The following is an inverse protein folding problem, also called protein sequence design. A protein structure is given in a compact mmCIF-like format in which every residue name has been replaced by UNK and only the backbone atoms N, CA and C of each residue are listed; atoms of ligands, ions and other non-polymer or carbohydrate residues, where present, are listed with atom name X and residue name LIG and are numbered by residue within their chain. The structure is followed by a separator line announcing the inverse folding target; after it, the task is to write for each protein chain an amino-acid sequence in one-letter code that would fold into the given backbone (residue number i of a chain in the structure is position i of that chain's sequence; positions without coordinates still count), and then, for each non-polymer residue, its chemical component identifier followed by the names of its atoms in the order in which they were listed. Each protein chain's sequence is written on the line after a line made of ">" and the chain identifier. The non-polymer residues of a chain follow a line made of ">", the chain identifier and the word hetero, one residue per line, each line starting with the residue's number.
data_IF_790194463539
#
_entry.id   IF_790194463539
#
_cell.length_a   1.000
_cell.length_b   1.000
_cell.length_c   1.000
_cell.angle_alpha   90.00
_cell.angle_beta   90.00
_cell.angle_gamma   90.00
#
_symmetry.space_group_name_H-M   'P 1'
#
loop_
_entity.id
_entity.type
_entity.pdbx_description
1 polymer ?
#
# COMPACT_ATOMS: atom_id res chain seq x y z
N UNK A 1 -10.08 13.55 8.98
CA UNK A 1 -9.13 14.62 10.12
C UNK A 1 -8.78 13.89 11.28
N UNK A 2 -10.38 13.73 12.32
CA UNK A 2 -10.23 13.28 13.96
C UNK A 2 -9.97 11.96 13.56
N UNK A 3 -9.62 11.38 12.93
CA UNK A 3 -10.04 9.69 12.86
C UNK A 3 -8.51 9.19 12.39
N UNK A 4 -8.15 10.37 11.12
CA UNK A 4 -6.26 10.84 10.75
C UNK A 4 -5.52 10.46 11.83
N UNK A 5 -6.13 11.66 13.03
CA UNK A 5 -5.15 12.04 14.23
C UNK A 5 -5.10 10.90 15.14
N UNK A 6 -6.59 9.86 14.86
CA UNK A 6 -6.44 8.86 16.00
C UNK A 6 -5.34 7.78 15.18
N UNK A 7 -5.81 7.36 14.23
CA UNK A 7 -5.32 6.58 13.65
C UNK A 7 -3.62 6.73 13.50
N UNK A 8 -2.87 8.17 13.27
CA UNK A 8 -1.20 8.22 13.80
C UNK A 8 -1.06 8.17 14.96
N UNK A 9 -2.19 8.40 15.83
CA UNK A 9 -1.87 8.77 17.88
C UNK A 9 -1.89 7.05 17.90
N UNK A 10 -2.83 6.12 17.48
CA UNK A 10 -2.58 4.61 17.67
C UNK A 10 -1.50 4.24 17.03
N UNK A 11 -0.66 4.33 16.00
CA UNK A 11 0.34 4.12 15.64
C UNK A 11 1.86 4.39 15.88
N UNK A 12 1.69 5.96 16.85
CA UNK A 12 3.14 5.64 17.80
C UNK A 12 2.23 5.18 19.14
N UNK A 13 1.72 5.45 19.50
CA UNK A 13 1.14 4.66 20.61
C UNK A 13 1.67 2.82 20.91
N UNK A 14 1.43 2.53 19.83
CA UNK A 14 1.60 0.90 19.31
C UNK A 14 3.33 1.31 19.82
N UNK A 15 3.99 2.50 18.42
CA UNK A 15 5.85 2.57 18.83
C UNK A 15 5.78 2.80 20.36
N UNK A 16 5.47 3.57 21.11
CA UNK A 16 6.01 3.71 22.33
C UNK A 16 5.49 2.47 23.67
N UNK A 17 4.67 1.94 23.24
CA UNK A 17 4.06 0.76 23.99
C UNK A 17 5.47 -0.83 23.33
N UNK A 18 5.83 -0.74 22.57
CA UNK A 18 6.94 -1.24 21.87
C UNK A 18 8.04 -1.10 22.67
N UNK A 19 8.34 0.41 22.73
CA UNK A 19 9.75 0.73 22.69
C UNK A 19 9.99 0.34 25.04
N UNK A 20 8.42 0.76 25.20
CA UNK A 20 8.61 0.33 27.16
C UNK A 20 8.25 -0.68 27.22
N UNK A 21 7.76 -2.01 26.59
CA UNK A 21 7.55 -3.14 27.27
C UNK A 21 8.87 -4.13 27.02
N UNK A 22 9.93 -3.76 25.96
CA UNK A 22 11.29 -4.86 25.86
C UNK A 22 10.73 -5.95 25.34
N UNK A 23 9.63 -5.93 24.48
CA UNK A 23 9.47 -7.55 24.01
C UNK A 23 10.49 -8.28 23.12
N UNK A 24 11.46 -7.76 23.13
CA UNK A 24 12.49 -8.50 22.94
C UNK A 24 13.24 -9.23 23.14
N UNK A 25 12.79 -8.91 24.65
CA UNK A 25 13.58 -10.38 25.29
C UNK A 25 12.72 -11.56 25.81
N UNK A 26 11.43 -11.23 25.26
CA UNK A 26 10.26 -12.21 25.11
C UNK A 26 10.05 -13.14 24.14
N UNK A 27 10.89 -12.55 22.71
CA UNK A 27 10.98 -13.35 21.77
C UNK A 27 12.18 -14.53 21.26
N UNK A 28 11.21 -15.43 21.31
CA UNK A 28 12.29 -16.90 21.56
C UNK A 28 11.69 -17.50 22.88
N UNK A 29 11.37 -16.74 23.49
CA UNK A 29 11.06 -17.85 25.13
C UNK A 29 9.47 -18.70 24.96
N UNK A 30 8.39 -17.68 24.14
CA UNK A 30 7.48 -18.47 24.26
C UNK A 30 7.03 -18.22 22.62
N UNK A 31 7.34 -19.42 21.76
CA UNK A 31 7.18 -19.09 20.69
C UNK A 31 5.19 -18.49 20.02
N UNK A 32 4.62 -18.77 20.57
CA UNK A 32 2.99 -18.39 20.55
C UNK A 32 3.10 -16.60 20.57
N UNK A 33 4.33 -16.17 22.15
CA UNK A 33 3.96 -14.89 22.35
C UNK A 33 4.69 -13.76 21.00
N UNK A 34 5.68 -14.78 20.19
CA UNK A 34 6.48 -14.15 19.23
C UNK A 34 5.48 -13.90 17.86
N UNK A 35 4.77 -15.14 18.18
CA UNK A 35 3.58 -15.59 16.35
C UNK A 35 2.48 -13.86 16.72
N UNK A 36 2.21 -13.97 17.87
CA UNK A 36 0.95 -13.04 18.56
C UNK A 36 1.08 -11.56 18.43
N UNK A 37 3.03 -11.26 18.08
CA UNK A 37 3.52 -9.90 18.60
C UNK A 37 3.62 -9.45 16.73
N UNK A 38 4.09 -11.05 16.19
CA UNK A 38 4.39 -10.46 14.79
C UNK A 38 2.79 -9.87 13.79
N UNK A 39 1.91 -10.78 14.22
CA UNK A 39 0.68 -10.49 13.50
C UNK A 39 0.37 -9.19 13.84
N UNK A 40 0.34 -8.52 15.13
CA UNK A 40 -0.32 -7.42 15.52
C UNK A 40 0.83 -6.27 14.98
N UNK A 41 2.09 -6.44 14.82
CA UNK A 41 2.93 -5.28 14.34
C UNK A 41 2.34 -5.60 12.52
N UNK A 42 2.16 -6.72 11.97
CA UNK A 42 2.13 -6.89 10.72
C UNK A 42 0.81 -6.13 10.61
N UNK A 43 -0.15 -6.29 11.25
CA UNK A 43 -1.41 -5.54 11.37
C UNK A 43 -2.03 -4.32 11.35
N UNK A 44 -0.55 -3.62 12.21
CA UNK A 44 -0.30 -2.45 12.81
C UNK A 44 -0.24 -1.50 11.31
N UNK A 45 1.15 -2.02 10.80
CA UNK A 45 1.74 -1.94 9.34
C UNK A 45 0.40 -2.12 8.44
N UNK A 46 0.07 -3.05 8.24
CA UNK A 46 -1.26 -3.06 6.91
C UNK A 46 -2.00 -1.78 7.47
N UNK A 47 -2.99 -1.65 8.75
CA UNK A 47 -3.60 -0.66 9.24
C UNK A 47 -2.98 0.80 8.86
N UNK A 48 -2.29 1.02 9.53
CA UNK A 48 -1.55 2.37 8.96
C UNK A 48 -1.59 2.88 7.36
N UNK A 49 -0.75 1.19 6.74
CA UNK A 49 -0.78 1.85 4.74
C UNK A 49 -2.40 1.86 4.37
N UNK A 50 -2.95 1.11 4.79
CA UNK A 50 -4.98 1.55 4.38
C UNK A 50 -5.15 2.80 4.23
N UNK A 51 -4.79 3.87 5.67
CA UNK A 51 -4.62 4.97 6.30
C UNK A 51 -3.98 5.98 5.41
N UNK A 52 -3.30 6.04 4.85
CA UNK A 52 -2.07 6.47 3.82
C UNK A 52 -2.80 6.91 2.52
N UNK A 53 -3.46 5.50 2.19
CA UNK A 53 -3.94 5.34 0.81
C UNK A 53 -4.91 5.89 0.83
N UNK A 54 -6.25 6.19 2.13
CA UNK A 54 -7.76 6.42 2.11
C UNK A 54 -7.19 7.87 2.02
N UNK A 55 -6.85 8.20 2.43
CA UNK A 55 -6.56 9.89 2.58
C UNK A 55 -5.66 10.07 1.14
N UNK A 56 -4.81 9.54 0.33
CA UNK A 56 -4.52 10.14 -0.91
C UNK A 56 -5.55 10.02 -1.73
N UNK A 57 -6.46 9.00 -1.58
CA UNK A 57 -8.01 9.08 -2.62
C UNK A 57 -8.71 10.08 -2.00
N UNK A 58 -8.96 10.55 -1.46
CA UNK A 58 -9.67 11.82 -0.53
C UNK A 58 -8.99 12.94 -1.51
N UNK A 59 -7.96 12.90 -1.45
CA UNK A 59 -6.56 14.07 -1.88
C UNK A 59 -6.93 13.94 -3.38
N UNK A 60 -7.18 12.39 -4.40
CA UNK A 60 -7.09 12.40 -5.53
C UNK A 60 -8.60 13.00 -6.03
N UNK A 61 -9.51 13.03 -5.47
CA UNK A 61 -10.94 13.31 -5.87
C UNK A 61 -10.99 14.75 -5.50
N UNK A 62 -10.42 15.77 -5.15
CA UNK A 62 -10.30 17.00 -5.04
C UNK A 62 -9.64 17.67 -6.50
N UNK A 63 -8.34 16.94 -6.58
CA UNK A 63 -7.86 17.48 -7.35
C UNK A 63 -8.30 17.25 -8.55
N UNK A 64 -8.73 16.32 -9.01
CA UNK A 64 -9.56 15.76 -10.19
C UNK A 64 -8.41 15.33 -11.25
N UNK A 65 -8.99 15.52 -12.19
CA UNK A 65 -8.11 14.53 -13.40
C UNK A 65 -7.31 16.03 -13.88
N UNK A 66 -6.47 15.20 -14.49
CA UNK A 66 -5.23 14.23 -14.42
C UNK A 66 -4.41 13.65 -13.26
N UNK A 67 -4.48 15.42 -12.10
CA UNK A 67 -3.69 15.13 -10.85
C UNK A 67 -3.74 14.36 -9.95
N UNK A 68 -5.15 13.51 -9.53
CA UNK A 68 -5.64 12.49 -9.11
C UNK A 68 -5.10 11.67 -9.05
N UNK A 69 -4.31 10.94 -10.49
CA UNK A 69 -4.19 9.54 -10.56
C UNK A 69 -2.62 9.72 -10.68
N UNK A 70 -1.96 11.02 -10.25
CA UNK A 70 -0.61 10.97 -10.12
C UNK A 70 -0.44 10.66 -9.25
N UNK A 71 -1.52 11.46 -7.69
CA UNK A 71 -1.32 11.54 -6.41
C UNK A 71 -1.19 9.88 -5.73
N UNK A 72 -2.29 9.54 -6.70
CA UNK A 72 -2.33 7.63 -6.11
C UNK A 72 -1.53 7.39 -6.31
N UNK A 73 -0.82 7.32 -7.72
CA UNK A 73 0.46 6.25 -7.89
C UNK A 73 1.47 6.60 -7.36
N UNK A 74 1.76 7.67 -7.17
CA UNK A 74 2.99 8.41 -6.38
C UNK A 74 2.80 7.85 -4.84
N UNK A 75 1.49 7.87 -4.43
CA UNK A 75 1.15 7.16 -2.51
C UNK A 75 1.77 5.67 -2.54
N UNK A 76 0.99 4.85 -3.57
CA UNK A 76 1.46 3.70 -3.54
C UNK A 76 2.80 3.16 -3.65
N UNK A 77 3.66 4.01 -4.70
CA UNK A 77 5.34 3.78 -4.65
C UNK A 77 5.82 4.38 -3.64
N UNK A 78 5.31 5.51 -2.96
CA UNK A 78 6.16 5.93 -1.81
C UNK A 78 6.12 4.72 -0.51
N UNK A 79 4.77 4.30 -0.50
CA UNK A 79 4.96 3.59 0.30
C UNK A 79 5.50 1.92 0.19
N UNK A 80 5.97 1.42 -1.18
CA UNK A 80 6.65 0.39 -1.69
C UNK A 80 8.46 0.52 -0.64
N UNK A 81 8.77 2.18 -1.48
CA UNK A 81 10.26 2.20 -1.43
C UNK A 81 10.26 2.19 0.11
N UNK A 82 9.59 3.00 0.53
CA UNK A 82 9.40 3.27 2.70
C UNK A 82 9.70 1.65 2.82
N UNK A 83 9.08 0.77 2.51
CA UNK A 83 9.05 -0.91 2.83
C UNK A 83 10.45 -1.25 2.92
N UNK A 84 10.63 -0.98 1.47
CA UNK A 84 12.00 -1.34 1.02
C UNK A 84 12.93 -1.36 1.87
N UNK A 85 13.47 0.39 2.27
CA UNK A 85 14.11 0.98 2.43
C UNK A 85 14.47 0.41 4.24
N UNK A 86 12.35 0.05 4.82
CA UNK A 86 12.94 -0.41 6.15
C UNK A 86 13.44 -1.89 6.47
N UNK A 87 13.44 -2.69 5.34
CA UNK A 87 14.27 -3.87 5.46
C UNK A 87 15.58 -3.64 5.21
N UNK A 88 15.61 -2.78 4.36
CA UNK A 88 17.23 -2.45 4.16
C UNK A 88 17.78 -1.91 5.29
N UNK A 89 17.10 -1.06 6.02
CA UNK A 89 18.12 -0.92 7.41
C UNK A 89 18.08 -1.32 8.53
N UNK A 90 17.33 -2.78 8.35
CA UNK A 90 17.34 -4.05 9.66
C UNK A 90 18.39 -5.13 8.83
N UNK A 91 18.77 -5.00 7.56
CA UNK A 91 19.52 -6.23 6.87
C UNK A 91 21.73 -5.30 7.71
N UNK A 92 21.56 -4.80 8.22
CA UNK A 92 23.04 -4.50 8.73
C UNK A 92 23.39 -5.26 9.01
N UNK A 93 23.25 -6.19 9.88
CA UNK A 93 23.78 -7.75 9.90
C UNK A 93 24.23 -8.60 9.30
N UNK A 94 23.42 -8.69 8.21
CA UNK A 94 23.56 -9.56 7.23
C UNK A 94 22.86 -9.80 6.04
N UNK A 95 23.61 -8.92 5.02
CA UNK A 95 23.86 -8.05 4.09
C UNK A 95 23.26 -9.04 2.86
N UNK A 96 23.43 -10.60 2.65
CA UNK A 96 22.30 -11.34 1.77
C UNK A 96 21.24 -11.25 2.22
N UNK A 97 20.66 -11.02 3.23
CA UNK A 97 19.34 -11.03 3.88
C UNK A 97 18.29 -9.94 2.78
N UNK A 98 19.23 -8.76 3.25
CA UNK A 98 18.55 -7.57 2.22
C UNK A 98 18.60 -7.49 0.80
N UNK A 99 19.28 -7.92 0.53
CA UNK A 99 19.09 -8.50 -1.06
C UNK A 99 18.12 -9.61 -1.42
N UNK A 100 17.84 -10.35 -0.61
CA UNK A 100 17.14 -11.26 -1.07
C UNK A 100 15.75 -11.17 -0.89
N UNK A 101 15.07 -9.91 0.18
CA UNK A 101 14.48 -9.35 0.42
C UNK A 101 13.41 -8.32 -0.42
N UNK A 102 14.80 -7.17 -0.83
CA UNK A 102 14.65 -6.40 -1.90
C UNK A 102 13.99 -6.95 -3.25
N UNK A 103 14.69 -8.46 -3.91
CA UNK A 103 14.51 -8.81 -4.99
C UNK A 103 13.26 -10.10 -4.39
N UNK A 104 12.57 -10.49 -3.60
CA UNK A 104 11.33 -11.08 -3.14
C UNK A 104 10.14 -9.60 -3.40
N UNK A 105 10.61 -8.54 -2.86
CA UNK A 105 9.48 -7.63 -3.13
C UNK A 105 9.27 -6.98 -4.30
N UNK A 106 10.05 -6.74 -5.11
CA UNK A 106 10.60 -6.82 -6.93
C UNK A 106 9.74 -7.79 -7.72
N UNK A 107 9.72 -8.96 -7.54
CA UNK A 107 9.00 -10.07 -7.69
C UNK A 107 7.42 -10.21 -7.70
N UNK A 108 7.01 -9.94 -6.52
CA UNK A 108 5.68 -9.63 -6.46
C UNK A 108 4.94 -8.22 -7.27
N UNK A 109 5.51 -7.14 -7.34
CA UNK A 109 5.16 -6.42 -7.61
C UNK A 109 5.44 -6.62 -9.19
N UNK A 110 6.47 -6.84 -9.47
CA UNK A 110 6.65 -7.12 -11.46
C UNK A 110 5.81 -8.41 -11.95
N UNK A 111 5.69 -8.94 -11.18
CA UNK A 111 4.94 -10.63 -11.80
C UNK A 111 4.02 -11.04 -10.74
N UNK A 112 3.24 -10.60 -9.47
CA UNK A 112 2.00 -10.60 -8.93
C UNK A 112 1.56 -9.83 -9.30
N UNK A 113 1.51 -8.21 -9.43
CA UNK A 113 0.45 -7.48 -9.57
C UNK A 113 0.35 -7.55 -10.70
N UNK A 114 1.27 -7.08 -12.06
CA UNK A 114 1.23 -7.56 -13.45
C UNK A 114 0.04 -8.48 -13.86
N UNK A 115 0.73 -9.74 -13.25
CA UNK A 115 0.15 -11.25 -13.36
C UNK A 115 -1.67 -10.91 -12.84
N UNK A 116 -1.83 -10.11 -11.93
CA UNK A 116 -3.30 -10.23 -11.21
C UNK A 116 -3.89 -9.35 -12.58
N UNK A 117 -3.37 -8.23 -12.63
CA UNK A 117 -4.21 -7.43 -13.45
C UNK A 117 -4.30 -7.68 -15.02
N UNK A 118 -3.77 -8.70 -15.17
CA UNK A 118 -3.62 -9.70 -16.74
C UNK A 118 -4.90 -10.78 -16.45
N UNK A 119 -4.89 -11.11 -15.52
CA UNK A 119 -5.91 -12.37 -14.86
C UNK A 119 -7.36 -11.70 -14.66
N UNK A 120 -7.38 -10.26 -13.73
CA UNK A 120 -8.73 -9.74 -14.05
C UNK A 120 -8.65 -8.65 -15.29
N UNK A 121 -8.29 -8.23 -15.71
CA UNK A 121 -8.13 -7.66 -17.17
C UNK A 121 -8.61 -8.75 -18.41
N UNK A 122 -8.17 -10.05 -18.22
CA UNK A 122 -8.57 -10.94 -19.18
C UNK A 122 -10.38 -11.37 -19.45
N UNK A 123 -10.72 -11.93 -17.77
CA UNK A 123 -11.63 -12.25 -17.30
C UNK A 123 -13.10 -11.26 -18.17
N UNK A 124 -12.86 -10.12 -17.86
CA UNK A 124 -13.73 -8.71 -18.43
C UNK A 124 -13.29 -8.54 -19.45
N UNK A 125 -12.45 -9.10 -20.56
CA UNK A 125 -12.31 -8.92 -21.39
C UNK A 125 -12.87 -10.07 -23.00
N UNK A 126 -13.11 -11.19 -22.15
CA UNK A 126 -14.24 -12.10 -22.84
C UNK A 126 -15.60 -11.79 -23.03
N UNK A 127 -16.05 -10.32 -22.06
CA UNK A 127 -17.61 -9.94 -21.80
C UNK A 127 -17.72 -8.64 -22.73
N UNK A 128 -16.91 -8.02 -22.74
CA UNK A 128 -17.13 -6.30 -23.27
C UNK A 128 -16.26 -6.27 -24.54
N UNK A 129 -16.13 -6.15 -25.79
CA UNK A 129 -15.25 -5.09 -26.79
C UNK A 129 -15.22 -3.81 -26.14
N UNK A 130 -13.64 -3.53 -26.50
CA UNK A 130 -12.98 -2.56 -26.37
C UNK A 130 -14.14 -1.26 -27.04
N UNK A 131 -14.62 -1.29 -28.19
CA UNK A 131 -15.69 -0.69 -29.05
C UNK A 131 -16.36 -0.20 -28.01
N UNK A 132 -17.49 -0.88 -26.98
CA UNK A 132 -18.60 -0.41 -26.59
C UNK A 132 -17.98 0.62 -25.36
N UNK A 133 -16.65 0.73 -24.78
CA UNK A 133 -16.50 1.80 -23.82
C UNK A 133 -15.94 2.79 -24.42
N UNK A 134 -14.87 3.01 -25.91
CA UNK A 134 -14.54 3.69 -26.34
C UNK A 134 -15.75 4.65 -26.48
N UNK A 135 -17.08 4.41 -26.83
CA UNK A 135 -18.55 4.74 -27.06
C UNK A 135 -19.40 5.02 -26.10
N UNK A 136 -18.79 5.21 -24.70
CA UNK A 136 -19.52 5.67 -23.41
C UNK A 136 -19.36 7.84 -24.34
N UNK A 137 -20.88 8.06 -24.46
CA UNK A 137 -21.32 9.58 -24.76
C UNK A 137 -20.31 10.54 -23.90
N UNK A 138 -19.24 10.87 -24.16
CA UNK A 138 -18.24 12.08 -23.90
C UNK A 138 -19.63 13.28 -24.70
N UNK A 139 -20.52 13.52 -23.67
CA UNK A 139 -21.30 15.08 -23.50
C UNK A 139 -20.61 15.70 -25.21
N UNK A 140 -21.80 15.32 -26.51
CA UNK A 140 -21.55 16.68 -27.23
C UNK A 140 -22.18 17.79 -26.53
N UNK A 141 -22.78 17.88 -25.53
CA UNK A 141 -23.48 19.64 -25.04
C UNK A 141 -22.38 20.40 -24.67
N UNK A 142 -20.99 20.47 -24.87
CA UNK A 142 -20.25 21.56 -24.38
C UNK A 142 -19.55 22.38 -25.64
N UNK A 143 -20.19 22.14 -26.91
CA UNK A 143 -19.98 22.50 -28.55
C UNK A 143 -20.63 23.69 -29.02
N UNK A 144 -21.57 23.48 -28.76
CA UNK A 144 -22.90 24.14 -29.35
C UNK A 144 -23.51 25.10 -28.60
N UNK A 145 -22.58 26.26 -27.44
CA UNK A 145 -22.79 27.50 -26.76
C UNK A 145 -21.79 28.12 -26.75
N UNK A 146 -21.01 27.85 -27.56
CA UNK A 146 -19.54 29.54 -28.06
C UNK A 146 -20.03 30.04 -29.69
#
# INVERSE_FOLDING_TARGET
>A
MKSSLLRLAAAWATVAAMYAGDPVRLVGAHPAITALLFIWLLGAILWAAFGVVHEAEEVAERLGEPLGTLVLTLSIVIIEVALIAAVMLSAQHVPTLGRDTMFAVLMIVLNGVVGLCLLVGGRDSISKPIICRAQAPISQSSFHSA
#
